data_IF_993302689885
#
_entry.id   IF_993302689885
#
_cell.length_a   1.000
_cell.length_b   1.000
_cell.length_c   1.000
_cell.angle_alpha   90.00
_cell.angle_beta   90.00
_cell.angle_gamma   90.00
#
_symmetry.space_group_name_H-M   'P 1'
#
loop_
_entity.id
_entity.type
_entity.pdbx_description
1 polymer ?
#
# COMPACT_ATOMS: atom_id res chain seq x y z
N UNK A 1 -11.49 -6.42 -8.91
CA UNK A 1 -10.40 -6.04 -8.93
C UNK A 1 -9.37 -7.39 -9.61
N UNK A 2 -8.88 -6.60 -11.03
CA UNK A 2 -7.42 -7.85 -11.25
C UNK A 2 -6.14 -7.64 -10.43
N UNK A 3 -5.98 -8.57 -10.26
CA UNK A 3 -4.47 -8.72 -10.29
C UNK A 3 -3.46 -9.02 -11.29
N UNK A 4 -2.77 -7.84 -11.58
CA UNK A 4 -2.00 -8.28 -12.75
C UNK A 4 -0.17 -7.95 -12.45
N UNK A 5 0.08 -9.42 -12.51
CA UNK A 5 1.55 -9.75 -12.35
C UNK A 5 2.69 -9.61 -13.40
N UNK A 6 1.69 -10.26 -14.67
CA UNK A 6 2.35 -10.13 -15.57
C UNK A 6 2.03 -8.93 -16.79
N UNK A 7 2.88 -7.78 -16.92
CA UNK A 7 1.94 -6.78 -17.47
C UNK A 7 2.27 -6.96 -18.89
N UNK A 8 2.67 -8.18 -19.51
CA UNK A 8 2.17 -8.11 -21.10
C UNK A 8 0.61 -8.27 -21.48
N UNK A 9 0.26 -8.56 -19.89
CA UNK A 9 -1.68 -8.56 -20.85
C UNK A 9 -2.17 -6.98 -20.71
N UNK A 10 -1.35 -5.92 -20.26
CA UNK A 10 -1.88 -4.76 -20.23
C UNK A 10 -1.57 -3.75 -22.00
N UNK A 11 -1.03 -4.99 -22.19
CA UNK A 11 -0.15 -4.55 -23.62
C UNK A 11 -1.75 -3.37 -24.54
N UNK A 12 -1.82 -2.55 -25.07
CA UNK A 12 -2.96 -1.46 -26.30
C UNK A 12 -3.70 -0.96 -24.95
N UNK A 13 -3.58 -1.49 -23.30
CA UNK A 13 -5.17 -1.07 -22.75
C UNK A 13 -4.00 -0.13 -22.02
N UNK A 14 -4.85 1.50 -21.94
CA UNK A 14 -4.41 2.50 -20.98
C UNK A 14 -5.43 2.28 -19.98
N UNK A 15 -4.88 2.91 -18.79
CA UNK A 15 -5.70 2.79 -17.78
C UNK A 15 -4.86 4.41 -16.81
N UNK A 16 -6.05 4.60 -15.71
CA UNK A 16 -5.63 5.83 -14.66
C UNK A 16 -4.88 5.22 -13.60
N UNK A 17 -3.45 5.85 -13.30
CA UNK A 17 -3.01 5.21 -12.52
C UNK A 17 -2.35 5.65 -11.31
N UNK A 18 -2.43 5.20 -9.95
CA UNK A 18 -1.48 5.84 -8.67
C UNK A 18 -0.56 4.58 -8.34
N UNK A 19 0.22 5.37 -7.91
CA UNK A 19 2.22 4.30 -7.60
C UNK A 19 1.82 4.67 -5.78
N UNK A 20 1.96 3.40 -5.18
CA UNK A 20 2.82 3.55 -3.57
C UNK A 20 2.60 1.85 -3.04
N UNK A 21 3.30 2.13 -1.90
CA UNK A 21 3.49 0.62 -1.10
C UNK A 21 2.00 0.50 -0.30
N UNK A 22 1.33 0.88 -0.42
CA UNK A 22 -0.04 1.44 0.55
C UNK A 22 -0.24 0.03 1.61
N UNK A 23 0.35 0.27 2.72
CA UNK A 23 0.87 -0.25 3.70
C UNK A 23 -0.51 0.01 4.37
N UNK A 24 -1.23 -0.58 5.19
CA UNK A 24 -2.56 -0.41 6.00
C UNK A 24 -3.93 -0.38 5.24
N UNK A 25 -3.94 0.19 3.82
CA UNK A 25 -4.89 0.51 2.69
C UNK A 25 -5.54 1.62 3.68
N UNK A 26 -5.71 2.87 4.92
CA UNK A 26 -5.86 3.26 5.41
C UNK A 26 -6.70 4.26 5.08
N UNK A 27 -7.28 5.18 5.55
CA UNK A 27 -8.44 6.59 5.36
C UNK A 27 -7.85 7.37 3.97
N UNK A 28 -6.77 7.64 4.45
CA UNK A 28 -6.36 8.63 2.96
C UNK A 28 -5.55 8.05 1.90
N UNK A 29 -5.14 6.38 2.31
CA UNK A 29 -4.94 5.65 0.53
C UNK A 29 -6.27 5.43 0.15
N UNK A 30 -7.36 5.51 0.83
CA UNK A 30 -8.87 5.52 0.45
C UNK A 30 -9.26 6.42 -0.34
N UNK A 31 -9.01 7.80 -0.17
CA UNK A 31 -9.35 8.47 -0.16
C UNK A 31 -8.82 8.78 -1.77
N UNK A 32 -7.29 8.88 -1.47
CA UNK A 32 -6.52 8.83 -3.01
C UNK A 32 -6.95 7.94 -4.14
N UNK A 33 -7.62 6.74 -3.61
CA UNK A 33 -7.93 5.42 -4.60
C UNK A 33 -9.55 5.99 -4.96
N UNK A 34 -10.12 6.81 -4.04
CA UNK A 34 -11.70 8.00 -4.23
C UNK A 34 -11.46 8.82 -5.57
N UNK A 35 -10.43 9.35 -5.50
CA UNK A 35 -10.35 10.58 -6.63
C UNK A 35 -10.13 9.66 -7.84
N UNK A 36 -8.91 9.18 -7.46
CA UNK A 36 -8.45 8.01 -8.87
C UNK A 36 -9.20 7.43 -9.71
N UNK A 37 -10.78 6.71 -8.82
CA UNK A 37 -11.84 6.51 -9.70
C UNK A 37 -12.77 7.19 -10.32
N UNK A 38 -12.79 8.48 -9.68
CA UNK A 38 -13.13 9.58 -10.22
C UNK A 38 -12.54 10.30 -11.42
N UNK A 39 -10.96 10.18 -11.80
CA UNK A 39 -10.43 10.61 -12.37
C UNK A 39 -10.77 9.89 -13.58
N UNK A 40 -10.71 8.18 -13.51
CA UNK A 40 -10.51 7.44 -14.73
C UNK A 40 -12.41 6.98 -15.09
N UNK A 41 -12.84 7.32 -14.17
CA UNK A 41 -14.76 7.63 -15.02
C UNK A 41 -14.61 8.51 -15.88
N UNK A 42 -14.41 9.43 -15.33
CA UNK A 42 -14.40 10.95 -16.14
C UNK A 42 -13.38 10.80 -17.68
N UNK A 43 -12.36 9.86 -17.58
CA UNK A 43 -11.38 9.62 -18.90
C UNK A 43 -11.96 8.43 -19.61
N UNK A 44 -13.24 7.42 -19.00
CA UNK A 44 -13.58 6.30 -19.74
C UNK A 44 -12.67 5.40 -19.90
N UNK A 45 -11.70 4.75 -18.83
CA UNK A 45 -10.67 4.23 -18.59
C UNK A 45 -10.44 3.37 -16.83
N UNK A 46 -10.36 2.64 -17.36
CA UNK A 46 -10.01 1.51 -16.20
C UNK A 46 -8.98 2.35 -15.01
N UNK A 47 -9.06 2.05 -13.56
CA UNK A 47 -8.53 2.71 -12.73
C UNK A 47 -7.61 1.58 -12.05
N UNK A 48 -6.45 1.67 -11.68
CA UNK A 48 -5.27 0.85 -11.68
C UNK A 48 -4.28 1.48 -10.44
N UNK A 49 -3.97 0.91 -9.21
CA UNK A 49 -3.13 1.10 -8.19
C UNK A 49 -2.12 0.04 -8.62
N UNK A 50 -0.71 0.72 -8.77
CA UNK A 50 0.84 0.16 -8.86
C UNK A 50 0.88 -0.06 -7.75
N UNK A 51 1.41 -1.49 -7.33
CA UNK A 51 1.88 -1.97 -6.17
C UNK A 51 3.00 -2.39 -5.59
N UNK A 52 3.95 -3.04 -4.77
CA UNK A 52 4.95 -4.20 -4.25
C UNK A 52 4.52 -4.66 -3.44
N UNK A 53 5.03 -6.45 -3.97
CA UNK A 53 4.69 -7.04 -2.50
C UNK A 53 5.90 -6.93 -1.63
N UNK A 54 6.71 -6.37 -1.16
CA UNK A 54 7.52 -6.39 -0.93
C UNK A 54 7.68 -4.93 -0.67
N UNK A 55 8.31 -4.31 0.81
CA UNK A 55 8.45 -3.21 0.74
C UNK A 55 10.04 -2.44 0.51
N UNK A 56 9.61 -1.50 -0.47
CA UNK A 56 10.90 -0.92 -0.80
C UNK A 56 12.28 -1.08 -0.58
N UNK A 57 12.20 -0.47 1.24
CA UNK A 57 13.56 -0.37 1.93
C UNK A 57 14.22 -1.66 2.50
N UNK A 58 13.40 -2.70 2.13
CA UNK A 58 13.60 -4.02 2.43
C UNK A 58 14.39 -5.01 1.84
N UNK A 59 14.33 -4.53 0.14
CA UNK A 59 15.20 -4.61 -0.92
C UNK A 59 16.17 -3.83 -0.73
N UNK A 60 16.79 -2.47 -0.66
CA UNK A 60 17.60 -1.89 -0.37
C UNK A 60 18.55 -1.78 0.77
N UNK A 61 18.04 -2.47 2.33
CA UNK A 61 18.70 -2.55 2.75
C UNK A 61 18.44 -3.67 3.80
N UNK A 62 19.27 -4.66 3.64
CA UNK A 62 19.15 -6.02 3.91
C UNK A 62 18.90 -6.21 5.69
N UNK A 63 19.44 -5.43 6.26
CA UNK A 63 18.92 -5.12 7.90
C UNK A 63 17.59 -4.69 8.64
N UNK A 64 16.93 -4.30 7.22
CA UNK A 64 16.02 -2.90 7.26
C UNK A 64 14.68 -4.32 7.24
N UNK A 65 14.53 -4.28 9.03
CA UNK A 65 12.75 -5.42 9.12
C UNK A 65 11.99 -4.34 9.04
N UNK A 66 10.90 -4.46 7.81
CA UNK A 66 9.50 -3.77 7.75
C UNK A 66 8.72 -3.96 9.02
N UNK A 67 8.49 -3.03 9.61
CA UNK A 67 7.05 -3.24 10.48
C UNK A 67 5.54 -3.07 9.66
N UNK A 68 4.90 -4.30 9.22
CA UNK A 68 4.01 -3.92 8.01
C UNK A 68 2.77 -4.31 8.97
N UNK A 69 1.60 -3.27 8.33
CA UNK A 69 0.11 -2.98 8.73
C UNK A 69 -0.93 -4.69 7.91
N UNK A 70 -0.01 -5.07 6.94
CA UNK A 70 -0.72 -5.76 6.51
C UNK A 70 0.34 -7.03 5.76
N UNK A 71 -0.23 -8.10 5.78
CA UNK A 71 0.32 -9.17 4.92
C UNK A 71 0.20 -9.01 3.22
N UNK A 72 0.58 -9.26 2.18
CA UNK A 72 0.62 -8.73 1.05
C UNK A 72 -1.09 -9.42 0.55
N UNK A 73 -1.09 -10.63 0.79
CA UNK A 73 -2.90 -10.99 0.75
C UNK A 73 -3.83 -10.09 1.62
N UNK A 74 -3.76 -9.66 2.60
CA UNK A 74 -4.57 -8.44 3.42
C UNK A 74 -4.67 -7.30 3.13
N UNK A 75 -3.01 -6.90 2.49
CA UNK A 75 -3.17 -5.69 1.18
C UNK A 75 -4.19 -5.56 0.20
N UNK A 76 -4.11 -6.91 -1.10
CA UNK A 76 -4.97 -6.90 -1.79
C UNK A 76 -6.32 -7.25 -1.65
N UNK A 77 -6.60 -7.79 -0.64
CA UNK A 77 -8.27 -7.74 -0.37
C UNK A 77 -8.67 -6.04 0.51
N UNK A 78 -8.18 -5.53 0.81
CA UNK A 78 -8.19 -3.88 1.25
C UNK A 78 -8.31 -3.07 0.00
N UNK A 79 -7.10 -3.72 -1.08
CA UNK A 79 -7.54 -2.71 -2.21
C UNK A 79 -8.37 -3.58 -2.77
N UNK A 80 -9.06 -5.04 -3.00
CA UNK A 80 -9.88 -5.07 -3.87
C UNK A 80 -11.46 -4.17 -3.31
N UNK A 81 -11.42 -4.14 -1.68
CA UNK A 81 -12.64 -3.54 -1.10
C UNK A 81 -12.74 -1.74 -1.81
N UNK A 82 -11.68 -1.23 -2.21
CA UNK A 82 -11.99 0.27 -2.57
C UNK A 82 -12.89 -0.13 -4.15
N UNK A 83 -12.72 -1.30 -4.35
CA UNK A 83 -13.44 -0.98 -6.15
C UNK A 83 -12.62 -0.59 -7.28
N UNK A 84 -11.40 -0.80 -6.76
CA UNK A 84 -10.54 -0.15 -8.30
C UNK A 84 -10.53 -1.65 -8.99
N UNK A 85 -10.25 -1.00 -10.78
CA UNK A 85 -10.58 -1.99 -11.55
C UNK A 85 -8.94 -2.93 -11.60
N UNK A 86 -7.99 -2.21 -11.64
CA UNK A 86 -6.66 -3.39 -11.66
C UNK A 86 -5.56 -3.01 -10.47
N UNK A 87 -5.09 -3.86 -9.38
CA UNK A 87 -3.70 -3.79 -9.00
C UNK A 87 -2.71 -4.58 -9.48
N UNK A 88 -1.54 -3.46 -10.11
CA UNK A 88 -0.50 -4.09 -11.03
C UNK A 88 -0.08 -4.27 -9.48
N UNK A 89 1.14 -4.93 -9.57
CA UNK A 89 1.95 -5.76 -8.82
C UNK A 89 3.59 -5.74 -9.61
N UNK A 90 4.26 -4.83 -9.24
CA UNK A 90 5.78 -4.88 -9.34
C UNK A 90 6.43 -5.42 -8.60
N UNK A 91 7.78 -6.21 -9.07
CA UNK A 91 8.83 -6.39 -8.52
C UNK A 91 9.35 -5.09 -7.92
N UNK A 92 9.68 -4.91 -7.09
CA UNK A 92 10.88 -3.86 -6.56
C UNK A 92 12.27 -4.16 -6.35
N UNK A 93 12.76 -4.59 -7.59
CA UNK A 93 14.12 -4.84 -7.51
C UNK A 93 14.90 -3.78 -7.56
N UNK A 94 16.43 -4.20 -7.52
CA UNK A 94 17.46 -3.14 -6.88
C UNK A 94 17.79 -1.98 -8.49
N UNK A 95 17.74 -3.11 -9.52
CA UNK A 95 17.44 -1.82 -11.20
C UNK A 95 16.00 -1.33 -11.30
N UNK A 96 15.06 -1.30 -10.58
CA UNK A 96 14.23 -0.37 -9.98
C UNK A 96 14.22 0.63 -10.04
N UNK A 97 15.05 0.20 -8.76
CA UNK A 97 15.23 1.12 -7.47
C UNK A 97 16.36 2.46 -7.96
N UNK A 98 17.56 1.88 -9.40
CA UNK A 98 18.32 2.93 -9.74
C UNK A 98 17.41 3.80 -11.09
N UNK A 99 16.36 3.62 -11.58
CA UNK A 99 15.52 4.46 -12.57
C UNK A 99 15.66 5.66 -11.56
N UNK A 100 15.88 6.81 -12.22
CA UNK A 100 15.53 8.14 -12.15
C UNK A 100 14.02 8.35 -12.56
N UNK A 101 13.32 9.20 -11.59
CA UNK A 101 12.16 9.30 -12.08
C UNK A 101 11.63 9.40 -13.37
N UNK A 102 12.47 10.19 -14.10
CA UNK A 102 11.95 10.31 -15.44
C UNK A 102 11.90 9.13 -16.30
N UNK A 103 13.18 8.18 -16.21
CA UNK A 103 13.11 7.01 -16.60
C UNK A 103 12.17 6.15 -16.28
N UNK A 104 11.77 6.56 -14.88
CA UNK A 104 11.11 5.37 -14.50
C UNK A 104 9.28 6.22 -14.99
N UNK A 105 9.16 6.88 -15.47
CA UNK A 105 7.97 7.27 -15.95
C UNK A 105 7.91 7.41 -17.50
N UNK A 106 8.74 7.11 -18.30
CA UNK A 106 9.00 6.51 -19.64
C UNK A 106 8.90 5.29 -19.66
N UNK A 107 9.70 4.37 -19.31
CA UNK A 107 9.63 3.41 -19.59
C UNK A 107 9.11 2.24 -18.58
N UNK A 108 9.03 2.46 -18.05
CA UNK A 108 7.83 1.48 -16.60
C UNK A 108 6.53 1.98 -16.49
N UNK A 109 6.04 3.47 -16.46
CA UNK A 109 4.74 3.70 -16.40
C UNK A 109 4.23 3.88 -17.95
N UNK A 110 4.95 4.61 -18.95
CA UNK A 110 4.38 4.72 -20.27
C UNK A 110 4.63 3.63 -21.29
N UNK A 111 5.79 2.65 -21.64
CA UNK A 111 6.03 2.24 -22.06
C UNK A 111 5.68 0.74 -21.71
N UNK A 112 5.71 0.59 -20.73
CA UNK A 112 5.55 -1.28 -20.14
C UNK A 112 4.21 -1.64 -19.51
N UNK A 113 3.67 -0.23 -18.58
CA UNK A 113 2.57 -0.42 -17.91
C UNK A 113 1.29 0.46 -19.05
N UNK A 114 1.41 1.36 -19.82
CA UNK A 114 0.56 1.95 -20.57
C UNK A 114 -0.38 2.97 -20.16
N UNK A 115 0.29 3.74 -19.25
CA UNK A 115 -0.41 4.16 -18.27
C UNK A 115 -0.53 5.58 -19.02
N UNK A 116 -2.18 6.33 -18.72
CA UNK A 116 -2.64 7.26 -19.86
C UNK A 116 -2.73 8.33 -18.45
N UNK A 117 -3.05 8.24 -17.43
CA UNK A 117 -2.89 9.36 -16.28
C UNK A 117 -2.24 9.18 -15.58
N UNK A 118 -1.90 9.64 -14.70
CA UNK A 118 -0.92 9.73 -13.37
C UNK A 118 -1.31 10.54 -12.20
N UNK A 119 -2.31 9.57 -11.25
CA UNK A 119 -2.57 10.75 -10.11
C UNK A 119 -1.51 10.14 -8.91
N UNK A 120 -0.93 11.47 -8.66
CA UNK A 120 0.23 11.84 -7.37
C UNK A 120 -0.17 12.07 -6.21
N UNK A 121 0.45 10.62 -5.04
CA UNK A 121 -0.36 11.85 -3.73
C UNK A 121 0.19 12.77 -3.39
N UNK A 122 -0.64 13.62 -2.41
CA UNK A 122 -0.15 15.13 -1.84
C UNK A 122 1.57 14.93 -1.83
N UNK A 123 2.23 14.13 -1.23
CA UNK A 123 3.40 14.02 -0.51
C UNK A 123 4.31 13.33 -1.11
N UNK A 124 4.04 12.61 -1.88
CA UNK A 124 4.46 11.25 -2.67
C UNK A 124 5.56 11.65 -3.56
N UNK A 125 7.18 10.90 -3.35
CA UNK A 125 8.14 11.42 -4.31
C UNK A 125 8.29 9.79 -4.66
N UNK A 126 8.72 9.74 -6.02
CA UNK A 126 9.45 8.11 -6.70
C UNK A 126 10.99 8.55 -6.97
N UNK A 127 11.74 7.89 -7.81
CA UNK A 127 12.64 7.82 -8.27
C UNK A 127 13.87 7.73 -7.41
N UNK A 128 15.30 7.40 -7.73
CA UNK A 128 16.48 7.04 -7.23
C UNK A 128 16.76 8.01 -5.83
N UNK A 129 16.84 9.14 -6.32
CA UNK A 129 17.01 10.56 -5.24
C UNK A 129 15.89 10.92 -4.74
N UNK A 130 14.90 10.49 -5.18
CA UNK A 130 13.18 11.41 -4.91
C UNK A 130 13.89 12.78 -4.99
N UNK A 131 14.71 13.27 -5.60
CA UNK A 131 14.70 14.87 -5.47
C UNK A 131 13.68 15.51 -6.17
N UNK A 132 13.32 15.22 -7.38
CA UNK A 132 12.10 15.61 -8.36
C UNK A 132 11.19 15.73 -7.78
N UNK A 133 10.24 16.58 -7.40
CA UNK A 133 9.01 17.02 -7.48
C UNK A 133 7.74 17.09 -8.23
N UNK A 134 7.03 17.26 -8.29
CA UNK A 134 5.42 17.12 -8.68
C UNK A 134 5.59 17.73 -10.35
N UNK A 135 6.28 19.07 -10.71
CA UNK A 135 6.41 20.07 -11.82
C UNK A 135 7.47 19.06 -12.43
N UNK A 136 8.32 18.21 -11.93
CA UNK A 136 9.25 17.57 -12.73
C UNK A 136 8.50 16.44 -13.55
N UNK A 137 7.45 15.61 -12.47
CA UNK A 137 7.14 15.00 -13.46
C UNK A 137 6.18 14.95 -13.94
N UNK A 138 5.58 16.48 -14.43
CA UNK A 138 4.62 16.80 -15.00
C UNK A 138 5.49 17.05 -16.65
N UNK A 139 6.56 17.60 -16.42
CA UNK A 139 7.49 17.89 -17.56
C UNK A 139 7.43 16.42 -18.19
N UNK A 140 7.76 15.38 -17.29
CA UNK A 140 8.12 14.14 -17.88
C UNK A 140 7.16 13.08 -18.45
N UNK A 141 6.07 13.34 -17.95
CA UNK A 141 4.85 12.92 -18.30
C UNK A 141 4.39 13.17 -19.81
N UNK A 142 4.76 15.02 -20.14
CA UNK A 142 4.13 15.53 -21.26
C UNK A 142 5.45 14.90 -22.25
N UNK A 143 6.73 14.69 -22.05
CA UNK A 143 7.52 14.00 -23.28
C UNK A 143 7.10 12.35 -23.08
N UNK A 144 6.40 11.65 -22.54
CA UNK A 144 5.56 10.13 -23.28
C UNK A 144 3.90 10.24 -22.95
N UNK A 145 3.20 11.30 -23.32
CA UNK A 145 2.45 11.44 -23.18
C UNK A 145 1.67 10.79 -22.14
N UNK A 146 2.01 10.89 -21.15
CA UNK A 146 1.10 10.74 -19.48
C UNK A 146 0.72 11.86 -18.82
N UNK A 147 -0.51 12.22 -18.75
CA UNK A 147 -0.93 12.91 -18.07
C UNK A 147 -0.77 13.18 -16.29
N UNK A 148 -0.17 14.32 -15.88
CA UNK A 148 0.44 14.10 -14.51
C UNK A 148 -1.01 14.81 -13.53
N UNK A 149 -1.40 14.27 -12.51
CA UNK A 149 -2.52 14.83 -11.40
C UNK A 149 -1.57 14.75 -9.95
N UNK A 150 -1.58 16.19 -9.52
CA UNK A 150 -1.83 15.91 -8.03
C UNK A 150 -2.65 15.78 -7.41
N UNK A 151 -2.56 14.72 -6.49
CA UNK A 151 -4.27 14.46 -5.92
C UNK A 151 -4.05 15.43 -4.70
N UNK A 152 -5.60 15.69 -3.88
CA UNK A 152 -5.97 16.19 -3.09
C UNK A 152 -5.15 15.66 -1.77
N UNK A 153 -5.11 16.96 -0.49
CA UNK A 153 -4.25 16.31 0.47
C UNK A 153 -5.86 16.13 1.54
N UNK A 154 -5.53 14.51 1.80
CA UNK A 154 -6.45 14.30 2.66
C UNK A 154 -6.29 14.10 4.57
N UNK A 155 -7.57 14.84 4.87
CA UNK A 155 -6.85 15.92 6.16
C UNK A 155 -8.15 15.23 7.08
N UNK A 156 -7.96 14.35 8.09
CA UNK A 156 -9.12 14.20 9.24
C UNK A 156 -8.82 14.67 10.54
N UNK A 157 -9.55 16.41 10.39
CA UNK A 157 -9.26 17.07 11.56
C UNK A 157 -7.71 17.56 11.61
N UNK A 158 -6.87 17.94 12.05
CA UNK A 158 -5.69 18.61 12.13
C UNK A 158 -4.37 17.56 11.85
N UNK A 159 -4.87 16.62 12.02
CA UNK A 159 -4.20 14.99 11.99
C UNK A 159 -4.07 14.26 10.57
N UNK A 160 -2.49 14.40 10.29
CA UNK A 160 -2.39 13.85 8.85
C UNK A 160 -2.48 12.28 9.06
N UNK A 161 -3.68 11.23 8.22
CA UNK A 161 -3.89 9.81 8.34
C UNK A 161 -2.15 9.49 7.64
N UNK A 162 -1.35 8.86 8.01
CA UNK A 162 -0.32 7.94 7.43
C UNK A 162 -0.23 6.42 8.65
N UNK A 163 0.19 5.99 7.70
CA UNK A 163 0.73 3.95 8.24
C UNK A 163 1.92 4.41 9.52
N UNK A 164 2.38 5.19 9.99
CA UNK A 164 3.45 5.82 10.73
C UNK A 164 2.68 5.85 12.24
N UNK A 165 1.22 6.51 12.02
CA UNK A 165 0.82 7.16 12.96
C UNK A 165 -0.30 5.58 13.45
N UNK A 166 -0.65 4.75 12.23
CA UNK A 166 -1.46 3.72 12.82
C UNK A 166 -0.61 2.57 13.58
N UNK A 167 0.76 2.67 13.00
CA UNK A 167 1.67 1.70 13.48
C UNK A 167 2.16 2.17 15.21
N UNK A 168 2.11 3.88 15.59
CA UNK A 168 2.00 3.90 16.73
C UNK A 168 1.12 3.66 17.63
N UNK A 169 -0.13 3.96 17.49
CA UNK A 169 -1.39 3.47 17.53
C UNK A 169 -1.32 1.87 18.28
N UNK A 170 -0.82 1.47 17.26
CA UNK A 170 -0.88 -0.02 17.82
C UNK A 170 0.22 -0.37 18.67
N UNK A 171 1.27 0.35 18.62
CA UNK A 171 2.11 -0.24 19.55
C UNK A 171 1.70 0.41 20.95
N UNK A 172 0.83 1.25 21.21
CA UNK A 172 0.55 2.23 22.35
C UNK A 172 -1.18 1.28 22.42
N UNK A 173 -1.16 0.26 22.46
CA UNK A 173 -2.39 -0.56 22.07
C UNK A 173 -3.58 0.08 22.21
N UNK A 174 -3.68 1.27 21.49
CA UNK A 174 -4.91 2.63 20.60
C UNK A 174 -5.58 1.18 19.51
N UNK A 175 -6.01 0.15 20.26
CA UNK A 175 -6.67 -0.66 18.55
C UNK A 175 -7.74 0.07 17.94
N UNK A 176 -8.45 0.25 18.85
CA UNK A 176 -9.75 1.43 18.49
C UNK A 176 -9.17 2.17 17.09
N UNK A 177 -8.33 3.20 17.79
CA UNK A 177 -8.29 4.44 17.10
C UNK A 177 -7.56 4.00 15.61
N UNK A 178 -6.53 3.05 15.80
CA UNK A 178 -5.79 2.08 14.87
C UNK A 178 -6.89 1.96 13.71
N UNK A 179 -8.17 0.99 14.28
CA UNK A 179 -8.99 0.52 13.45
C UNK A 179 -10.04 1.78 13.06
N UNK A 180 -10.44 2.59 13.41
CA UNK A 180 -10.81 3.88 12.92
C UNK A 180 -10.04 4.66 11.34
N UNK A 181 -8.53 4.82 11.85
CA UNK A 181 -7.85 5.07 10.38
C UNK A 181 -7.43 4.21 9.71
N UNK A 182 -7.85 3.04 9.89
CA UNK A 182 -7.49 1.62 8.53
C UNK A 182 -8.97 1.68 8.08
N UNK A 183 -10.11 1.88 8.76
CA UNK A 183 -11.17 1.80 8.21
C UNK A 183 -11.88 0.23 8.56
N UNK A 184 -11.28 -0.90 9.39
CA UNK A 184 -11.51 -2.29 9.62
C UNK A 184 -10.92 -2.34 10.70
N UNK A 185 -11.01 -2.95 11.61
CA UNK A 185 -10.73 -3.81 12.93
C UNK A 185 -8.96 -4.87 12.77
N UNK A 186 -7.93 -4.27 13.18
CA UNK A 186 -6.99 -4.72 12.95
C UNK A 186 -7.03 -6.00 13.24
N UNK A 187 -6.19 -6.93 12.41
CA UNK A 187 -6.33 -8.48 12.63
C UNK A 187 -5.11 -8.92 12.68
N UNK A 188 -4.86 -10.50 13.16
CA UNK A 188 -3.61 -11.33 13.23
C UNK A 188 -4.16 -12.38 12.42
N UNK A 189 -2.96 -12.90 11.94
CA UNK A 189 -3.44 -14.26 11.30
C UNK A 189 -2.38 -15.27 11.57
N UNK A 190 -2.50 -16.40 11.92
CA UNK A 190 -1.35 -17.51 12.45
C UNK A 190 -2.27 -18.87 12.79
N UNK A 191 -1.03 -19.60 13.34
CA UNK A 191 -1.35 -21.05 13.54
C UNK A 191 -0.84 -21.42 14.54
N UNK A 192 -1.75 -21.88 15.51
CA UNK A 192 -1.65 -22.47 16.76
C UNK A 192 -1.17 -23.23 17.08
N UNK A 193 -0.02 -22.83 18.17
CA UNK A 193 1.15 -23.40 18.45
C UNK A 193 0.86 -23.92 20.14
N UNK A 194 1.44 -25.24 19.91
CA UNK A 194 2.02 -25.49 21.85
C UNK A 194 2.63 -24.41 22.54
N UNK A 195 1.99 -24.49 23.48
CA UNK A 195 2.45 -23.24 24.99
C UNK A 195 2.83 -24.36 25.69
N UNK A 196 2.71 -23.53 27.53
CA UNK A 196 3.41 -24.50 28.49
C UNK A 196 2.10 -25.45 28.74
N UNK A 197 1.27 -25.11 28.09
CA UNK A 197 -0.29 -25.28 28.61
C UNK A 197 -0.66 -25.56 30.29
N UNK A 198 -0.61 -24.34 30.45
CA UNK A 198 -0.92 -23.62 32.35
C UNK A 198 -2.36 -23.59 32.32
N UNK A 199 -2.94 -22.83 31.36
CA UNK A 199 -4.50 -22.97 30.93
C UNK A 199 -5.05 -24.17 31.29
N UNK A 200 -5.20 -25.40 30.43
CA UNK A 200 -5.19 -26.53 30.47
C UNK A 200 -5.56 -26.99 31.94
N UNK A 201 -4.02 -27.07 32.89
CA UNK A 201 -4.11 -27.44 34.02
C UNK A 201 -5.34 -26.66 35.20
N UNK A 202 -5.47 -25.72 34.23
CA UNK A 202 -6.62 -24.76 35.49
C UNK A 202 -8.03 -24.67 34.99
N UNK A 203 -8.38 -26.03 33.80
CA UNK A 203 -9.60 -25.80 33.54
C UNK A 203 -9.76 -24.85 32.51
N UNK A 204 -9.20 -23.59 31.93
CA UNK A 204 -9.25 -23.00 30.92
C UNK A 204 -8.09 -22.79 29.76
N UNK A 205 -8.74 -24.33 28.89
CA UNK A 205 -7.11 -23.68 27.73
C UNK A 205 -7.70 -23.04 26.83
N UNK A 206 -6.05 -22.36 26.53
CA UNK A 206 -5.27 -21.36 25.89
C UNK A 206 -5.21 -21.46 24.68
N UNK A 207 -5.33 -20.72 23.80
CA UNK A 207 -4.74 -20.85 22.16
C UNK A 207 -3.38 -19.78 21.81
N UNK A 208 -2.20 -20.71 22.06
CA UNK A 208 -1.31 -19.24 21.63
C UNK A 208 -0.98 -19.37 20.19
N UNK A 209 -0.75 -18.45 19.17
CA UNK A 209 -0.96 -17.63 18.11
C UNK A 209 0.63 -17.40 17.65
N UNK A 210 1.08 -18.59 16.80
CA UNK A 210 2.13 -17.42 16.21
C UNK A 210 1.69 -17.00 14.86
N UNK A 211 1.74 -15.59 14.70
CA UNK A 211 1.60 -14.82 13.49
C UNK A 211 2.40 -15.67 12.34
N UNK A 212 1.43 -15.62 11.20
CA UNK A 212 2.16 -16.39 9.77
C UNK A 212 3.33 -15.09 9.40
N UNK A 213 2.42 -14.21 9.19
CA UNK A 213 3.10 -12.56 8.68
C UNK A 213 4.46 -12.17 9.66
N UNK A 214 6.14 -12.55 9.69
CA UNK A 214 6.86 -12.23 10.28
C UNK A 214 7.44 -10.70 10.78
N UNK A 215 6.77 -10.14 9.98
CA UNK A 215 6.98 -8.42 9.23
C UNK A 215 5.82 -7.80 10.15
N UNK A 216 4.60 -8.35 10.34
CA UNK A 216 3.17 -7.69 10.75
C UNK A 216 3.58 -7.48 12.27
N UNK A 217 3.07 -5.84 12.74
CA UNK A 217 3.27 -5.51 13.90
C UNK A 217 2.18 -6.37 14.64
N UNK A 218 2.40 -6.74 15.42
CA UNK A 218 1.65 -7.33 16.67
C UNK A 218 1.73 -5.93 17.85
N UNK A 219 0.31 -5.78 18.12
CA UNK A 219 0.50 -4.65 19.14
C UNK A 219 0.74 -4.76 20.40
N UNK A 220 1.08 -3.43 20.71
CA UNK A 220 2.05 -3.47 22.29
C UNK A 220 1.29 -4.59 23.32
N UNK A 221 1.85 -4.75 24.30
CA UNK A 221 1.68 -5.45 25.54
C UNK A 221 0.20 -5.31 26.16
N UNK A 222 -0.98 -6.49 26.25
CA UNK A 222 -2.48 -5.50 26.28
C UNK A 222 -3.23 -7.17 26.85
N UNK A 223 -4.71 -7.02 26.96
CA UNK A 223 -5.39 -7.63 27.12
C UNK A 223 -6.65 -7.37 25.95
N UNK A 224 -6.75 -8.15 24.92
CA UNK A 224 -7.98 -7.37 23.75
C UNK A 224 -9.07 -8.08 23.66
N UNK A 225 -10.17 -7.91 23.75
CA UNK A 225 -11.34 -8.60 22.76
C UNK A 225 -11.13 -8.96 21.31
N UNK A 226 -11.17 -9.84 21.35
CA UNK A 226 -10.98 -10.17 19.17
C UNK A 226 -12.36 -10.89 19.15
N UNK A 227 -12.53 -11.36 18.37
CA UNK A 227 -13.71 -11.91 17.49
C UNK A 227 -12.85 -12.71 16.39
#
# INVERSE_FOLDING_TARGET
MIVVRDTETLKGKRQVATIGFFDGVHLGHRFLIHELKQVAEAAGLPSAVITFPEHPRAVLHADYQPKLLNSFEEKLKHLASTGIDYCIVLDFTLELSRLTAKEFITTVLADRLHVDTLLIGYDHRFGHNREDGFEQYVTYGETCGIRVIKASQYSEGEAAVSSSEIRKLLAECRVEEAAHLLTYPYGLRGSIVSGYKVGRKLGFPTANIQVDEPFKIIPGIGVYAVR
#
